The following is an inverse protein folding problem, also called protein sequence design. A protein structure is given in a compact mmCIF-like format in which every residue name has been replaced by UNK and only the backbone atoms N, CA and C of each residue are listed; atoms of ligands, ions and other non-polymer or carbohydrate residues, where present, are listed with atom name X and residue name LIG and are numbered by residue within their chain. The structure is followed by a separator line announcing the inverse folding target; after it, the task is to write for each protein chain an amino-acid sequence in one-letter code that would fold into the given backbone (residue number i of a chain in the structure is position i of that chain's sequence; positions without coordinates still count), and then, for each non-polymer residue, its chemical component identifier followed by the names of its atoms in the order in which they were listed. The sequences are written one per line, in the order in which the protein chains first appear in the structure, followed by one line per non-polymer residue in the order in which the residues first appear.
data_IF_860504224294
#
_entry.id   IF_860504224294
#
_cell.length_a   1.000
_cell.length_b   1.000
_cell.length_c   1.000
_cell.angle_alpha   90.00
_cell.angle_beta   90.00
_cell.angle_gamma   90.00
#
_symmetry.space_group_name_H-M   'P 1'
#
loop_
_entity.id
_entity.type
_entity.pdbx_description
1 polymer ?
#
# COMPACT_ATOMS: atom_id res chain seq x y z
N UNK A 1 -6.78 10.59 37.65
CA UNK A 1 -6.59 9.45 37.93
C UNK A 1 -5.59 8.95 36.39
N UNK A 2 -6.86 8.97 35.39
CA UNK A 2 -5.80 7.96 34.29
C UNK A 2 -4.87 8.56 33.77
N UNK A 3 -4.75 10.29 33.92
CA UNK A 3 -3.65 11.10 33.59
C UNK A 3 -2.00 10.53 33.95
N UNK A 4 -2.31 10.50 35.31
CA UNK A 4 -1.45 10.28 36.29
C UNK A 4 -0.71 8.98 35.79
N UNK A 5 -1.50 8.01 35.69
CA UNK A 5 -1.38 5.99 35.36
C UNK A 5 -0.29 6.37 34.25
N UNK A 6 -0.40 7.36 32.87
CA UNK A 6 0.01 6.89 31.63
C UNK A 6 1.15 8.04 31.77
N UNK A 7 1.37 9.08 32.87
CA UNK A 7 2.62 9.78 33.05
C UNK A 7 3.79 9.15 33.53
N UNK A 8 3.14 7.83 34.58
CA UNK A 8 3.72 7.29 35.14
C UNK A 8 4.46 5.99 34.03
N UNK A 9 3.65 5.44 33.01
CA UNK A 9 4.43 4.47 32.55
C UNK A 9 5.40 5.35 31.08
N UNK A 10 6.32 6.45 31.21
CA UNK A 10 6.73 7.45 30.46
C UNK A 10 5.91 7.64 28.95
N UNK A 11 4.51 7.83 28.96
CA UNK A 11 3.79 7.63 28.04
C UNK A 11 3.46 9.23 27.45
N UNK A 12 3.96 10.01 26.12
CA UNK A 12 3.91 11.31 26.06
C UNK A 12 2.61 11.53 25.33
N UNK A 13 1.51 11.06 25.45
CA UNK A 13 0.33 11.25 24.49
C UNK A 13 -0.74 12.04 25.97
N UNK A 14 -1.26 12.87 25.15
CA UNK A 14 -2.90 13.28 26.20
C UNK A 14 -4.10 12.75 25.32
N UNK A 15 -4.83 12.02 26.14
CA UNK A 15 -6.25 11.29 26.20
C UNK A 15 -7.32 12.85 26.12
N UNK A 16 -7.67 13.20 24.95
CA UNK A 16 -9.17 13.91 25.33
C UNK A 16 -10.49 13.72 24.64
N UNK A 17 -11.34 13.53 25.10
CA UNK A 17 -12.47 13.67 24.72
C UNK A 17 -12.70 14.58 22.84
N UNK A 18 -13.30 13.99 21.82
CA UNK A 18 -13.12 15.18 21.09
C UNK A 18 -13.97 17.22 21.41
N UNK A 19 -15.21 15.93 21.68
CA UNK A 19 -15.87 17.40 22.23
C UNK A 19 -15.44 18.23 23.39
N UNK A 20 -14.59 18.11 23.82
CA UNK A 20 -13.99 18.73 25.43
C UNK A 20 -12.36 19.19 24.75
N UNK A 21 -12.01 19.05 23.40
CA UNK A 21 -10.79 19.61 23.00
C UNK A 21 -10.84 20.82 22.63
N UNK A 22 -10.22 21.45 23.23
CA UNK A 22 -10.07 23.04 22.66
C UNK A 22 -9.32 23.29 21.09
N UNK A 23 -9.45 23.38 20.02
CA UNK A 23 -8.89 23.45 18.58
C UNK A 23 -8.62 25.04 18.71
N UNK A 24 -8.31 25.58 19.32
CA UNK A 24 -7.78 27.12 19.31
C UNK A 24 -6.00 26.81 19.19
N UNK A 25 -5.70 25.26 20.28
CA UNK A 25 -4.02 24.94 20.40
C UNK A 25 -3.56 24.74 18.91
N UNK A 26 -4.85 24.49 18.05
CA UNK A 26 -3.86 23.56 16.68
C UNK A 26 -3.08 25.16 16.25
N UNK A 27 -3.71 26.24 16.50
CA UNK A 27 -3.51 27.57 15.77
C UNK A 27 -1.91 28.26 15.97
N UNK A 28 -1.54 27.37 17.12
CA UNK A 28 -0.39 27.85 17.24
C UNK A 28 0.52 26.53 16.75
N UNK A 29 0.32 25.69 15.98
CA UNK A 29 0.75 24.57 15.32
C UNK A 29 1.54 25.66 14.00
N UNK A 30 2.50 26.37 14.19
CA UNK A 30 2.55 26.93 12.62
C UNK A 30 3.28 26.69 11.58
N UNK A 31 3.75 25.24 11.43
CA UNK A 31 4.49 24.76 10.31
C UNK A 31 3.82 24.48 9.68
N UNK A 32 3.85 24.80 8.22
CA UNK A 32 3.64 24.67 7.21
C UNK A 32 4.47 24.82 6.34
N UNK A 33 4.55 23.39 5.11
CA UNK A 33 4.92 23.39 3.99
C UNK A 33 4.50 23.49 2.66
N UNK A 34 5.16 23.46 1.53
CA UNK A 34 5.06 24.19 0.24
C UNK A 34 4.94 22.79 -0.35
N UNK A 35 3.88 22.88 -1.31
CA UNK A 35 3.81 21.65 -2.28
C UNK A 35 4.77 21.34 -2.77
N UNK A 36 5.78 22.26 -3.33
CA UNK A 36 6.64 22.28 -4.32
C UNK A 36 6.99 23.62 -4.23
N UNK A 37 8.59 23.74 -4.95
CA UNK A 37 9.10 25.07 -5.85
C UNK A 37 7.80 26.16 -6.56
N UNK A 38 8.09 26.89 -6.25
CA UNK A 38 6.89 27.74 -6.85
C UNK A 38 5.29 27.73 -6.81
N UNK A 39 4.96 26.81 -5.71
CA UNK A 39 3.82 26.56 -5.08
C UNK A 39 3.35 27.65 -4.41
N UNK A 40 2.04 28.57 -4.25
CA UNK A 40 1.35 29.27 -2.72
C UNK A 40 0.89 28.16 -1.87
N UNK A 41 0.68 27.22 -2.38
CA UNK A 41 -0.20 26.03 -1.61
C UNK A 41 0.83 25.35 -0.45
N UNK A 42 -0.13 25.67 0.77
CA UNK A 42 0.48 25.35 1.89
C UNK A 42 -0.18 24.37 2.55
N UNK A 43 0.58 23.08 3.13
CA UNK A 43 0.01 21.92 3.52
C UNK A 43 0.57 22.12 5.54
N UNK A 44 -0.36 22.14 6.09
CA UNK A 44 -0.17 21.65 7.24
C UNK A 44 1.23 20.66 7.78
N UNK A 45 2.13 20.95 8.35
CA UNK A 45 3.29 20.00 8.75
C UNK A 45 2.98 19.39 9.51
N UNK A 46 2.00 18.50 10.09
CA UNK A 46 1.80 17.64 11.43
C UNK A 46 1.33 16.41 11.02
N UNK A 47 1.52 15.01 11.91
CA UNK A 47 1.15 13.97 11.49
C UNK A 47 0.16 13.92 12.00
N UNK A 48 -1.11 13.50 11.27
CA UNK A 48 -2.00 13.27 12.28
C UNK A 48 -2.84 11.73 11.45
N UNK A 49 -3.09 11.12 11.94
CA UNK A 49 -3.41 9.46 12.06
C UNK A 49 -5.46 9.35 12.86
N UNK A 50 -5.67 8.78 11.75
CA UNK A 50 -7.25 8.23 12.65
C UNK A 50 -7.25 6.67 12.24
N UNK A 51 -8.32 6.12 12.92
CA UNK A 51 -8.57 4.64 12.67
C UNK A 51 -10.00 4.30 13.59
N UNK A 52 -10.50 3.40 12.71
CA UNK A 52 -12.23 3.20 13.15
C UNK A 52 -12.45 1.81 14.03
N UNK A 53 -12.90 1.48 14.85
CA UNK A 53 -13.37 0.23 15.11
C UNK A 53 -14.63 -0.31 15.32
N UNK A 54 -14.55 -1.35 14.50
CA UNK A 54 -16.26 -1.84 14.08
C UNK A 54 -16.62 -3.18 14.58
N UNK A 55 -17.90 -3.10 15.23
CA UNK A 55 -18.63 -4.18 15.61
C UNK A 55 -19.65 -4.61 14.97
N UNK A 56 -20.09 -6.23 14.76
CA UNK A 56 -21.81 -6.42 14.33
C UNK A 56 -22.35 -6.25 15.35
N UNK A 57 -23.64 -6.15 14.37
CA UNK A 57 -25.02 -5.79 15.11
C UNK A 57 -25.68 -6.95 15.23
N UNK A 58 -26.60 -6.75 16.57
CA UNK A 58 -27.65 -7.54 17.07
C UNK A 58 -28.51 -8.06 16.35
N UNK A 59 -28.47 -9.43 15.75
CA UNK A 59 -29.65 -9.85 14.86
C UNK A 59 -31.05 -9.34 15.52
N UNK A 60 -31.70 -8.81 14.52
CA UNK A 60 -33.16 -8.57 14.74
C UNK A 60 -33.89 -10.04 14.08
N UNK A 61 -34.61 -10.34 14.82
CA UNK A 61 -35.32 -11.72 14.83
C UNK A 61 -35.89 -11.74 13.48
N UNK A 62 -36.35 -10.81 12.26
CA UNK A 62 -36.60 -11.07 11.30
C UNK A 62 -35.88 -11.07 9.91
N UNK A 63 -34.38 -10.71 10.34
CA UNK A 63 -33.42 -10.44 9.47
C UNK A 63 -32.94 -11.89 8.75
N UNK A 64 -32.89 -12.05 7.91
CA UNK A 64 -32.32 -13.42 7.23
C UNK A 64 -30.91 -13.47 7.00
N UNK A 65 -30.68 -12.45 6.70
CA UNK A 65 -29.30 -11.74 5.45
C UNK A 65 -29.09 -10.55 5.61
N UNK A 66 -28.05 -10.48 6.94
CA UNK A 66 -26.60 -9.51 6.56
C UNK A 66 -26.36 -9.03 8.02
N UNK A 67 -25.36 -9.43 8.28
CA UNK A 67 -24.28 -9.18 9.19
C UNK A 67 -23.52 -7.82 9.15
N UNK A 68 -23.98 -6.55 9.50
CA UNK A 68 -23.99 -5.30 8.76
C UNK A 68 -22.70 -5.29 10.09
N UNK A 69 -21.64 -4.82 9.98
CA UNK A 69 -20.49 -4.04 10.83
C UNK A 69 -20.81 -2.74 11.03
N UNK A 70 -20.22 -2.20 11.94
CA UNK A 70 -20.87 -0.53 12.23
C UNK A 70 -19.67 -0.14 13.28
N UNK A 71 -19.05 1.32 13.08
CA UNK A 71 -18.55 2.04 13.52
C UNK A 71 -19.10 2.13 15.30
N UNK A 72 -17.85 1.61 16.55
CA UNK A 72 -18.58 2.08 17.48
C UNK A 72 -17.73 2.50 18.61
N UNK A 73 -16.06 3.04 17.76
CA UNK A 73 -15.47 3.84 18.15
C UNK A 73 -14.26 4.35 17.06
N UNK A 74 -13.95 5.62 17.32
CA UNK A 74 -12.58 6.24 16.07
C UNK A 74 -12.04 7.17 17.44
N UNK A 75 -10.64 6.90 16.69
CA UNK A 75 -9.45 7.73 17.37
C UNK A 75 -8.98 8.49 16.44
N UNK A 76 -8.35 10.33 16.63
CA UNK A 76 -7.44 10.40 15.62
C UNK A 76 -6.24 10.91 16.65
N UNK A 77 -5.17 10.57 16.60
CA UNK A 77 -4.31 11.10 17.56
C UNK A 77 -3.17 12.30 15.92
N UNK A 78 -2.49 13.34 16.89
CA UNK A 78 -2.21 14.23 16.17
C UNK A 78 -0.92 14.64 16.79
N UNK A 79 0.10 15.25 16.17
CA UNK A 79 1.82 14.70 16.43
C UNK A 79 2.35 15.60 16.26
N UNK A 80 2.60 16.76 16.77
CA UNK A 80 3.43 18.33 16.52
C UNK A 80 5.16 17.71 16.65
N UNK A 81 5.69 18.18 15.58
CA UNK A 81 7.01 18.20 15.29
C UNK A 81 8.02 17.61 16.81
N UNK A 82 7.68 15.75 16.65
CA UNK A 82 8.42 15.57 17.65
C UNK A 82 8.13 15.24 19.14
N UNK A 83 7.39 16.11 19.54
CA UNK A 83 6.66 16.37 20.38
C UNK A 83 5.39 15.73 21.16
N UNK A 84 5.19 16.39 22.25
CA UNK A 84 3.61 15.38 22.51
C UNK A 84 2.66 15.14 21.38
N UNK A 85 1.66 13.61 21.61
CA UNK A 85 1.06 13.72 20.62
C UNK A 85 -0.68 13.99 21.77
N UNK A 86 -1.57 14.58 20.87
CA UNK A 86 -3.09 14.35 21.55
C UNK A 86 -3.66 13.54 21.05
N UNK A 87 -4.47 12.79 21.72
CA UNK A 87 -5.44 11.64 21.07
C UNK A 87 -6.36 12.22 21.32
N UNK A 88 -7.51 12.36 20.31
CA UNK A 88 -8.92 11.80 20.10
C UNK A 88 -9.79 11.37 20.22
N UNK A 89 -11.06 10.83 21.23
CA UNK A 89 -11.44 9.80 21.25
C UNK A 89 -12.96 10.01 20.52
N UNK A 90 -14.07 9.31 20.32
CA UNK A 90 -15.48 9.52 19.40
C UNK A 90 -15.83 8.09 19.54
N UNK A 91 -17.25 7.97 18.89
CA UNK A 91 -17.58 6.89 19.14
C UNK A 91 -18.76 7.25 17.99
N UNK A 92 -19.07 8.28 17.20
CA UNK A 92 -20.10 7.96 15.87
C UNK A 92 -19.35 8.63 14.99
N UNK A 93 -19.53 7.73 13.57
CA UNK A 93 -18.92 8.41 12.39
C UNK A 93 -18.85 10.02 12.08
N UNK A 94 -20.43 10.20 12.26
CA UNK A 94 -20.69 12.31 11.76
C UNK A 94 -19.66 12.71 13.08
N UNK A 95 -19.34 12.50 14.25
CA UNK A 95 -18.72 13.16 15.14
C UNK A 95 -16.87 13.01 14.57
N UNK A 96 -16.42 12.12 13.88
CA UNK A 96 -15.48 11.91 13.23
C UNK A 96 -15.03 12.77 11.87
N UNK A 97 -16.11 12.90 10.96
CA UNK A 97 -16.73 14.04 10.04
C UNK A 97 -15.63 15.11 10.48
N UNK A 98 -16.63 15.22 11.28
CA UNK A 98 -16.65 17.28 11.99
C UNK A 98 -15.47 17.02 12.33
N UNK A 99 -14.80 16.46 13.51
CA UNK A 99 -13.67 16.59 13.78
C UNK A 99 -12.29 16.72 13.15
N UNK A 100 -12.42 15.95 11.90
CA UNK A 100 -11.08 16.56 10.82
C UNK A 100 -11.57 17.67 10.56
N UNK A 101 -12.96 17.94 9.95
CA UNK A 101 -13.39 19.29 9.53
C UNK A 101 -12.85 20.42 10.48
N UNK A 102 -13.12 20.51 11.88
CA UNK A 102 -12.72 21.18 12.96
C UNK A 102 -11.09 21.17 12.80
N UNK A 103 -10.81 20.65 13.15
CA UNK A 103 -8.67 20.29 12.57
C UNK A 103 -7.99 20.94 11.71
N UNK A 104 -9.10 20.81 10.58
CA UNK A 104 -8.10 21.81 9.44
C UNK A 104 -8.73 22.84 9.94
N UNK A 105 -9.93 23.08 10.03
CA UNK A 105 -10.36 24.87 10.06
C UNK A 105 -8.75 25.47 11.12
N UNK A 106 -8.99 25.11 11.93
CA UNK A 106 -8.00 25.59 13.28
C UNK A 106 -6.60 25.62 13.09
N UNK A 107 -5.98 24.24 11.63
CA UNK A 107 -4.67 24.55 11.45
C UNK A 107 -4.26 25.46 10.76
N UNK A 108 -3.38 26.11 10.58
CA UNK A 108 -2.88 27.81 9.67
C UNK A 108 -3.10 27.16 8.42
N UNK A 109 -2.37 26.11 7.42
CA UNK A 109 -2.44 25.87 6.58
C UNK A 109 -3.61 25.69 5.54
N UNK A 110 -3.31 25.38 3.85
CA UNK A 110 -4.69 25.31 2.94
C UNK A 110 -4.94 23.36 3.22
N UNK A 111 -4.21 23.32 3.31
CA UNK A 111 -4.26 21.43 3.00
C UNK A 111 -3.88 21.43 3.98
N UNK A 112 -4.61 19.91 4.95
CA UNK A 112 -4.44 18.87 6.24
C UNK A 112 -4.77 17.23 5.75
N UNK A 113 -3.18 16.75 6.22
CA UNK A 113 -3.20 15.37 5.36
C UNK A 113 -3.44 14.62 6.72
N UNK A 114 -4.57 13.72 6.19
CA UNK A 114 -4.83 12.83 7.80
C UNK A 114 -4.36 10.96 7.01
N UNK A 115 -3.95 10.26 7.94
CA UNK A 115 -3.34 8.71 7.56
C UNK A 115 -4.30 7.70 7.83
N UNK A 116 -4.58 6.76 7.47
CA UNK A 116 -5.04 5.65 7.75
C UNK A 116 -4.17 4.30 7.52
N UNK A 117 -4.16 3.48 8.69
CA UNK A 117 -2.93 2.09 8.11
C UNK A 117 -4.48 1.38 7.51
N UNK A 118 -4.55 0.90 6.20
CA UNK A 118 -5.63 0.29 5.53
C UNK A 118 -6.84 1.07 5.16
N UNK A 119 -6.22 2.51 5.07
CA UNK A 119 -7.81 3.41 4.55
C UNK A 119 -8.86 2.57 3.55
N UNK A 120 -9.09 1.80 2.63
CA UNK A 120 -9.89 1.19 1.91
C UNK A 120 -10.69 0.52 2.81
N UNK A 121 -10.72 -0.06 4.28
CA UNK A 121 -11.61 -0.46 5.19
C UNK A 121 -12.28 0.44 5.88
N UNK A 122 -11.50 1.35 6.25
CA UNK A 122 -12.31 2.87 7.13
C UNK A 122 -13.15 3.49 6.37
N UNK A 123 -12.90 4.03 5.07
CA UNK A 123 -13.39 4.56 3.90
C UNK A 123 -14.52 3.87 3.85
N UNK A 124 -14.89 2.41 3.78
CA UNK A 124 -15.82 1.49 3.33
C UNK A 124 -17.27 2.33 4.53
N UNK A 125 -16.35 2.40 5.77
CA UNK A 125 -17.75 2.58 6.49
C UNK A 125 -17.97 4.24 6.54
N UNK A 126 -16.97 4.94 6.44
CA UNK A 126 -17.11 6.61 6.48
C UNK A 126 -17.08 6.89 5.08
N UNK A 127 -17.33 6.26 4.03
CA UNK A 127 -17.79 7.46 3.13
C UNK A 127 -19.31 7.97 2.46
N UNK A 128 -20.46 7.40 3.14
CA UNK A 128 -21.49 8.44 2.98
C UNK A 128 -21.51 9.19 3.92
N UNK A 129 -20.56 9.53 5.02
CA UNK A 129 -20.71 10.52 6.42
C UNK A 129 -20.01 11.77 5.37
N UNK A 130 -18.82 10.78 5.10
CA UNK A 130 -17.65 11.94 4.09
C UNK A 130 -18.62 12.81 2.99
N UNK A 131 -19.14 12.18 2.16
CA UNK A 131 -20.01 12.68 0.95
C UNK A 131 -20.88 13.82 1.88
N UNK A 132 -21.77 13.04 2.58
CA UNK A 132 -23.06 14.20 3.23
C UNK A 132 -22.10 15.86 3.81
N UNK A 133 -20.80 15.81 4.14
CA UNK A 133 -20.65 16.46 5.07
C UNK A 133 -19.49 17.07 4.32
N UNK A 134 -18.53 16.81 3.23
CA UNK A 134 -17.61 17.27 2.36
C UNK A 134 -18.07 17.47 0.96
N UNK A 135 -19.02 16.68 0.57
CA UNK A 135 -19.21 16.57 -1.31
C UNK A 135 -18.93 15.68 -1.37
N UNK A 136 -18.56 15.41 -2.91
CA UNK A 136 -17.84 14.39 -3.88
C UNK A 136 -16.32 14.72 -3.50
N UNK A 137 -15.58 14.09 -3.46
CA UNK A 137 -14.02 13.94 -3.77
C UNK A 137 -13.87 14.96 -5.01
N UNK A 138 -12.58 15.35 -4.75
CA UNK A 138 -11.94 16.44 -6.18
C UNK A 138 -11.10 15.30 -6.35
N UNK A 139 -10.19 14.66 -5.71
CA UNK A 139 -9.38 14.02 -6.68
C UNK A 139 -9.08 12.64 -5.43
N UNK A 140 -9.03 11.34 -5.99
CA UNK A 140 -8.49 10.49 -5.52
C UNK A 140 -8.09 9.17 -6.20
N UNK A 141 -6.76 8.59 -6.09
CA UNK A 141 -5.87 7.52 -6.79
C UNK A 141 -6.47 6.26 -6.16
N UNK A 142 -7.20 5.28 -6.91
CA UNK A 142 -7.29 4.00 -6.61
C UNK A 142 -6.06 3.32 -7.45
N UNK A 143 -5.86 2.18 -6.48
CA UNK A 143 -4.79 0.97 -6.99
C UNK A 143 -5.37 -0.07 -8.01
N UNK A 144 -6.87 -0.14 -7.34
CA UNK A 144 -7.92 -1.05 -7.74
C UNK A 144 -9.19 -0.90 -7.42
N UNK A 145 -10.30 -0.86 -8.36
CA UNK A 145 -11.28 -1.02 -8.07
C UNK A 145 -11.65 -0.91 -6.12
N UNK A 146 -12.27 0.19 -5.32
CA UNK A 146 -12.43 0.43 -4.46
C UNK A 146 -11.24 0.07 -3.22
N UNK A 147 -10.05 0.51 -3.60
CA UNK A 147 -8.69 0.26 -2.99
C UNK A 147 -7.94 2.02 -2.61
N UNK A 148 -8.73 3.08 -2.51
CA UNK A 148 -8.43 4.67 -2.68
C UNK A 148 -6.66 4.10 -1.63
N UNK A 149 -5.54 4.87 -2.66
CA UNK A 149 -4.54 5.02 -2.06
C UNK A 149 -4.19 6.67 -1.39
N UNK A 150 -5.33 7.44 -1.47
CA UNK A 150 -5.17 8.67 -0.82
C UNK A 150 -6.97 9.09 -2.02
N UNK A 151 -7.65 10.09 -1.34
CA UNK A 151 -8.59 10.65 -1.74
C UNK A 151 -8.83 12.52 -0.84
N UNK A 152 -8.98 13.20 -2.21
CA UNK A 152 -9.40 15.04 -1.47
C UNK A 152 -10.55 15.24 -1.54
N UNK A 153 -10.87 16.02 -0.65
CA UNK A 153 -11.84 16.22 -0.47
C UNK A 153 -11.50 18.08 -0.36
N UNK A 154 -12.25 18.99 -1.52
CA UNK A 154 -12.36 20.72 -1.42
C UNK A 154 -12.71 21.33 -0.46
N UNK A 155 -12.24 21.91 0.78
CA UNK A 155 -12.95 22.92 1.43
C UNK A 155 -12.76 24.34 1.23
N UNK A 156 -13.83 24.90 1.89
CA UNK A 156 -13.51 26.53 1.56
C UNK A 156 -11.96 27.13 1.92
N UNK A 157 -11.35 26.50 3.00
CA UNK A 157 -10.05 26.97 3.07
C UNK A 157 -8.68 26.20 2.82
N UNK A 158 -9.44 25.60 1.68
CA UNK A 158 -8.32 24.31 0.50
C UNK A 158 -8.77 23.04 0.45
N UNK A 159 -8.25 22.34 1.26
CA UNK A 159 -8.24 20.79 1.06
C UNK A 159 -8.30 19.89 3.03
N UNK A 160 -9.16 18.51 2.74
CA UNK A 160 -8.95 17.81 3.53
C UNK A 160 -8.53 16.45 2.68
N UNK A 161 -7.12 15.54 3.10
CA UNK A 161 -6.19 15.08 2.11
C UNK A 161 -6.32 13.49 3.43
N UNK A 162 -7.46 12.38 2.54
CA UNK A 162 -6.71 11.38 3.77
C UNK A 162 -6.10 10.14 2.55
N UNK A 163 -4.64 9.78 3.18
CA UNK A 163 -3.75 8.74 2.63
C UNK A 163 -3.93 7.33 3.42
N UNK A 164 -3.27 6.95 2.51
CA UNK A 164 -3.07 5.34 3.08
C UNK A 164 -2.12 5.38 3.30
N UNK A 165 -1.78 4.47 4.66
CA UNK A 165 -0.30 4.31 5.13
C UNK A 165 0.24 2.81 4.50
N UNK A 166 -1.01 1.47 4.67
CA UNK A 166 -0.43 0.30 4.25
C UNK A 166 0.46 0.29 3.00
N UNK A 167 0.01 0.43 2.15
CA UNK A 167 0.99 0.44 0.79
C UNK A 167 2.44 1.53 1.34
N UNK A 168 2.28 2.56 2.36
CA UNK A 168 4.01 2.90 2.50
C UNK A 168 4.79 1.74 3.43
N UNK A 169 4.11 1.41 4.19
CA UNK A 169 4.73 0.65 5.03
C UNK A 169 4.80 -0.65 4.27
N UNK A 170 4.24 -1.11 3.86
CA UNK A 170 3.89 -2.54 3.02
C UNK A 170 3.92 -3.80 3.99
N UNK A 171 3.64 -3.52 5.24
CA UNK A 171 3.08 -4.75 6.54
C UNK A 171 2.72 -4.36 7.38
N UNK A 172 1.65 -5.11 8.36
CA UNK A 172 0.79 -4.84 9.37
C UNK A 172 1.43 -3.78 10.53
N UNK A 173 0.56 -3.10 10.70
CA UNK A 173 1.05 -1.61 11.43
C UNK A 173 1.91 -2.07 12.77
N UNK A 174 1.43 -2.91 13.60
CA UNK A 174 2.36 -3.81 14.85
C UNK A 174 3.79 -3.85 14.38
N UNK A 175 4.18 -4.76 12.97
CA UNK A 175 4.96 -5.21 12.64
C UNK A 175 6.33 -4.04 11.84
N UNK A 176 5.37 -2.97 11.43
CA UNK A 176 5.82 -1.21 11.15
C UNK A 176 6.71 -1.07 12.41
N UNK A 177 5.39 -0.57 13.34
CA UNK A 177 5.87 0.00 14.61
C UNK A 177 7.20 -0.84 15.22
N UNK A 178 7.09 -2.34 15.71
CA UNK A 178 8.34 -2.64 16.03
C UNK A 178 9.87 -2.39 15.14
N UNK A 179 9.77 -2.59 13.53
CA UNK A 179 10.62 -2.43 13.14
C UNK A 179 11.13 -0.68 12.85
N UNK A 180 10.24 -0.08 13.34
CA UNK A 180 11.00 1.72 13.42
C UNK A 180 11.40 2.21 15.06
N UNK A 181 10.74 0.61 15.96
CA UNK A 181 11.28 1.15 17.27
C UNK A 181 10.59 2.46 18.01
N UNK A 182 9.19 2.65 17.79
CA UNK A 182 8.37 3.35 18.52
C UNK A 182 7.92 3.02 19.65
N UNK A 183 7.86 3.88 20.60
CA UNK A 183 7.60 4.40 21.79
C UNK A 183 6.52 3.48 21.96
N UNK A 184 5.13 3.61 21.13
CA UNK A 184 3.76 2.57 21.51
C UNK A 184 3.93 1.77 20.03
N UNK A 185 3.73 0.82 20.57
CA UNK A 185 3.49 -0.68 19.93
C UNK A 185 1.69 -0.94 20.07
N UNK A 186 1.56 -1.08 19.52
CA UNK A 186 0.29 -2.19 18.56
C UNK A 186 -0.35 -2.82 19.88
N UNK A 187 -1.23 -2.65 20.84
CA UNK A 187 -1.69 -3.63 22.26
C UNK A 187 -2.38 -4.70 21.38
N UNK A 188 -1.70 -5.72 21.77
CA UNK A 188 -2.20 -7.13 21.44
C UNK A 188 -3.03 -7.94 22.16
N UNK A 189 -4.64 -8.51 21.57
CA UNK A 189 -5.44 -9.19 22.61
C UNK A 189 -6.18 -8.27 23.40
N UNK A 190 -6.34 -6.93 23.76
CA UNK A 190 -7.57 -6.38 24.69
C UNK A 190 -8.33 -6.35 23.51
N UNK A 191 -8.84 -6.41 22.23
CA UNK A 191 -9.97 -6.49 21.59
C UNK A 191 -10.54 -7.49 21.26
N UNK A 192 -11.72 -7.74 21.53
CA UNK A 192 -12.52 -8.83 21.19
C UNK A 192 -13.31 -8.37 20.26
N UNK A 193 -13.11 -9.79 18.86
CA UNK A 193 -13.48 -9.50 17.83
C UNK A 193 -15.22 -10.16 17.86
N UNK A 194 -15.32 -10.72 18.41
CA UNK A 194 -16.30 -11.64 18.95
C UNK A 194 -17.52 -10.68 19.48
N UNK A 195 -17.25 -9.82 20.36
CA UNK A 195 -18.18 -9.23 20.97
C UNK A 195 -18.91 -8.20 20.47
N UNK A 196 -20.19 -8.11 20.43
CA UNK A 196 -20.71 -7.18 19.89
C UNK A 196 -21.10 -5.65 20.77
N UNK A 197 -20.60 -5.00 20.77
CA UNK A 197 -20.81 -3.35 20.80
C UNK A 197 -21.63 -2.73 20.14
N UNK A 198 -22.58 -2.28 21.64
CA UNK A 198 -22.94 -0.83 20.86
C UNK A 198 -22.95 0.22 20.97
N UNK A 199 -23.51 1.70 20.29
CA UNK A 199 -23.02 2.61 20.34
C UNK A 199 -22.73 3.26 21.71
N UNK A 200 -23.68 3.14 22.70
CA UNK A 200 -23.54 3.39 24.00
C UNK A 200 -22.62 2.87 25.03
N UNK A 201 -22.21 1.82 24.33
CA UNK A 201 -21.54 0.54 25.73
C UNK A 201 -20.03 1.38 25.95
N UNK A 202 -19.99 1.53 27.25
CA UNK A 202 -18.82 1.73 28.12
C UNK A 202 -17.39 1.16 27.91
N UNK A 203 -16.35 1.28 26.79
CA UNK A 203 -15.32 0.74 27.08
C UNK A 203 -14.27 0.46 28.44
N UNK A 204 -14.01 -0.51 28.46
CA UNK A 204 -12.45 -0.49 29.87
C UNK A 204 -11.35 0.34 29.07
N UNK A 205 -10.85 0.31 30.58
CA UNK A 205 -9.38 1.44 30.40
C UNK A 205 -8.24 0.59 29.45
N UNK A 206 -8.48 -0.78 29.23
CA UNK A 206 -7.52 -1.93 28.28
C UNK A 206 -8.05 -1.78 26.68
N UNK A 207 -9.04 -1.70 26.44
CA UNK A 207 -10.16 -1.69 25.13
C UNK A 207 -10.31 0.16 24.72
N UNK A 208 -9.97 1.12 25.53
CA UNK A 208 -9.33 2.01 25.09
C UNK A 208 -8.10 2.53 24.78
N UNK A 209 -7.30 1.82 25.66
CA UNK A 209 -5.45 1.92 25.68
C UNK A 209 -5.04 1.26 24.14
N UNK A 210 -5.69 0.29 23.58
CA UNK A 210 -5.57 -0.74 22.64
C UNK A 210 -6.35 0.34 21.60
N UNK A 211 -7.47 1.36 21.26
CA UNK A 211 -7.79 1.52 19.62
C UNK A 211 -6.81 2.64 20.00
N UNK A 212 -6.61 3.29 20.93
CA UNK A 212 -5.64 5.20 20.67
C UNK A 212 -4.17 4.35 20.47
N UNK A 213 -3.11 2.98 20.78
CA UNK A 213 -2.14 2.87 20.16
C UNK A 213 -2.24 2.83 18.72
N UNK A 214 -3.40 2.48 18.05
CA UNK A 214 -3.45 2.24 16.63
C UNK A 214 -3.22 3.43 15.70
N UNK A 215 -3.28 4.61 16.15
CA UNK A 215 -3.11 5.65 15.76
C UNK A 215 -1.72 6.61 16.52
N UNK A 216 -1.87 6.41 17.51
CA UNK A 216 -0.17 6.73 18.16
C UNK A 216 0.68 5.88 17.27
N UNK A 217 0.79 4.65 17.10
CA UNK A 217 1.93 3.89 16.73
C UNK A 217 2.06 4.64 15.27
N UNK A 218 0.75 4.87 14.67
CA UNK A 218 1.08 5.29 13.56
C UNK A 218 1.82 6.55 13.26
N UNK A 219 1.23 7.67 13.67
CA UNK A 219 1.98 8.81 13.85
C UNK A 219 3.09 9.25 14.63
N UNK A 220 3.58 8.41 15.08
CA UNK A 220 5.23 8.10 15.67
C UNK A 220 6.23 7.47 14.19
N UNK A 221 5.52 5.92 13.54
CA UNK A 221 5.91 5.53 12.42
C UNK A 221 6.39 6.36 11.53
N UNK A 222 5.64 7.29 10.93
CA UNK A 222 5.44 8.07 10.14
C UNK A 222 6.22 9.43 10.50
N UNK A 223 6.19 9.69 11.26
CA UNK A 223 7.33 10.55 11.78
C UNK A 223 9.13 10.03 11.93
N UNK A 224 9.42 9.15 12.39
CA UNK A 224 10.76 8.50 12.32
C UNK A 224 10.86 8.23 10.52
N UNK A 225 9.86 7.80 9.71
CA UNK A 225 10.38 7.27 8.85
C UNK A 225 10.01 8.62 7.73
N UNK A 226 9.41 9.54 7.91
CA UNK A 226 9.76 11.06 7.83
C UNK A 226 11.34 11.25 7.50
N UNK A 227 11.76 11.44 9.10
CA UNK A 227 13.10 11.64 9.65
C UNK A 227 14.09 10.50 8.88
N UNK A 228 14.16 9.64 8.92
CA UNK A 228 14.58 9.08 8.13
C UNK A 228 15.29 9.19 6.42
N UNK A 229 13.94 9.29 5.68
CA UNK A 229 13.63 9.55 4.44
C UNK A 229 14.11 11.37 4.27
N UNK A 230 14.27 12.10 4.76
CA UNK A 230 14.14 13.17 4.85
C UNK A 230 13.51 13.88 4.51
N UNK A 231 12.19 13.75 4.78
CA UNK A 231 10.50 14.05 3.81
C UNK A 231 9.94 14.53 4.84
N UNK A 232 8.88 15.20 4.52
CA UNK A 232 8.02 16.12 5.35
C UNK A 232 6.67 15.84 4.72
N UNK A 233 5.05 16.21 4.96
CA UNK A 233 4.02 15.85 5.03
C UNK A 233 3.69 15.78 3.70
N UNK A 234 4.41 16.65 3.09
CA UNK A 234 3.89 17.44 1.85
C UNK A 234 4.80 16.86 0.57
N UNK A 235 6.21 15.92 1.00
CA UNK A 235 6.77 15.39 0.12
C UNK A 235 6.96 13.50 0.28
N UNK A 236 5.91 13.20 1.55
CA UNK A 236 5.59 11.51 1.64
C UNK A 236 4.93 11.23 0.18
N UNK A 237 5.62 10.08 0.20
CA UNK A 237 5.34 9.20 -1.29
C UNK A 237 4.35 8.20 -0.31
N UNK A 238 3.65 8.01 -1.43
CA UNK A 238 2.36 7.16 -0.93
C UNK A 238 2.31 5.56 -1.20
N UNK A 239 3.13 4.86 -1.77
CA UNK A 239 3.87 3.50 -1.48
C UNK A 239 5.35 3.20 -1.23
N UNK A 240 5.69 2.61 -0.84
CA UNK A 240 7.27 1.66 -0.99
C UNK A 240 7.88 2.11 -2.03
N UNK A 241 7.04 1.23 -3.15
CA UNK A 241 8.06 1.91 -4.38
C UNK A 241 8.19 3.14 -5.11
N UNK A 242 7.07 4.25 -4.12
CA UNK A 242 7.69 5.31 -4.78
C UNK A 242 9.08 6.06 -4.46
N UNK A 243 9.18 5.80 -2.94
CA UNK A 243 10.48 5.34 -2.24
C UNK A 243 11.53 5.79 -3.33
N UNK A 244 11.63 4.23 -3.65
CA UNK A 244 12.61 3.81 -4.92
C UNK A 244 12.60 4.23 -6.06
N UNK A 245 11.45 4.68 -6.26
CA UNK A 245 11.28 5.42 -7.82
C UNK A 245 11.49 6.78 -7.71
N UNK A 246 11.60 7.33 -6.68
CA UNK A 246 12.33 9.03 -6.14
C UNK A 246 13.66 8.92 -6.07
N UNK A 247 14.48 8.00 -5.60
CA UNK A 247 15.74 7.80 -5.70
C UNK A 247 16.28 7.47 -7.32
N UNK A 248 15.72 6.54 -7.76
CA UNK A 248 16.57 5.89 -9.02
C UNK A 248 15.54 7.37 -9.89
N UNK A 249 14.76 8.60 -9.84
CA UNK A 249 14.77 9.22 -10.35
C UNK A 249 16.01 10.62 -10.34
N UNK A 250 16.23 10.88 -9.19
CA UNK A 250 17.76 11.27 -8.15
C UNK A 250 18.87 11.03 -9.70
N UNK A 251 18.85 10.11 -9.53
CA UNK A 251 20.67 9.19 -10.12
C UNK A 251 20.16 8.95 -11.32
N UNK A 252 18.98 8.86 -11.92
CA UNK A 252 18.85 8.94 -13.29
C UNK A 252 18.84 10.47 -14.24
N UNK A 253 18.90 11.51 -13.27
CA UNK A 253 19.00 12.56 -13.93
C UNK A 253 20.05 13.06 -13.85
N UNK A 254 20.88 12.16 -12.71
CA UNK A 254 22.49 12.91 -12.68
C UNK A 254 23.49 11.91 -13.97
N UNK A 255 22.57 10.78 -14.11
CA UNK A 255 23.57 10.09 -15.61
C UNK A 255 22.40 10.03 -17.01
N UNK A 256 21.66 11.19 -16.86
CA UNK A 256 21.06 11.06 -18.01
C UNK A 256 20.05 10.24 -18.57
N UNK A 257 19.15 9.42 -17.79
CA UNK A 257 19.02 8.23 -18.06
C UNK A 257 17.86 8.28 -18.47
N UNK A 258 17.00 9.23 -18.41
CA UNK A 258 15.71 9.51 -19.08
C UNK A 258 15.81 10.03 -21.06
N UNK A 259 16.84 10.55 -21.04
CA UNK A 259 17.48 11.16 -22.69
C UNK A 259 17.92 9.93 -23.30
N UNK A 260 18.54 8.86 -22.46
CA UNK A 260 19.01 7.86 -22.88
C UNK A 260 17.65 6.54 -23.08
N UNK A 261 16.56 6.67 -23.00
CA UNK A 261 15.51 5.87 -22.71
C UNK A 261 14.74 6.26 -23.63
N UNK A 262 14.89 7.45 -23.76
CA UNK A 262 13.45 8.33 -25.16
C UNK A 262 14.42 7.63 -26.03
N UNK A 263 15.35 7.58 -26.41
CA UNK A 263 16.29 7.35 -27.83
C UNK A 263 15.98 6.05 -27.67
N UNK A 264 16.21 5.09 -26.97
CA UNK A 264 15.65 3.76 -27.08
C UNK A 264 14.58 3.10 -27.16
N UNK A 265 13.14 4.12 -26.63
CA UNK A 265 11.91 3.80 -26.93
C UNK A 265 11.31 2.73 -27.94
N UNK A 266 10.63 1.94 -28.21
CA UNK A 266 9.88 1.46 -29.05
C UNK A 266 9.31 2.00 -29.87
N UNK A 267 9.27 1.68 -31.06
CA UNK A 267 7.75 2.17 -31.87
C UNK A 267 6.31 1.18 -31.28
N UNK A 268 5.21 2.02 -31.23
CA UNK A 268 4.18 1.35 -30.85
C UNK A 268 4.18 -0.02 -31.37
N UNK A 269 4.39 -0.60 -32.71
CA UNK A 269 4.21 -1.89 -33.35
C UNK A 269 5.52 -2.91 -32.41
N UNK A 270 6.49 -1.95 -32.04
CA UNK A 270 7.55 -2.84 -31.42
C UNK A 270 7.20 -2.79 -30.05
N UNK A 271 6.54 -2.01 -29.73
CA UNK A 271 6.09 -2.23 -28.16
C UNK A 271 4.75 -3.57 -27.95
N UNK A 272 4.10 -3.53 -29.03
CA UNK A 272 2.49 -4.41 -29.03
C UNK A 272 3.44 -5.85 -28.75
N UNK A 273 4.43 -6.13 -29.86
CA UNK A 273 5.21 -7.18 -30.03
C UNK A 273 6.17 -7.54 -29.00
N UNK A 274 6.76 -6.69 -28.42
CA UNK A 274 7.24 -7.12 -26.47
C UNK A 274 6.37 -7.44 -25.53
N UNK A 275 5.10 -7.02 -25.82
CA UNK A 275 4.40 -7.02 -24.67
C UNK A 275 4.05 -8.65 -24.89
N UNK A 276 3.80 -8.72 -26.33
CA UNK A 276 3.22 -10.36 -26.87
C UNK A 276 4.32 -11.61 -26.10
N UNK A 277 5.92 -11.01 -25.69
CA UNK A 277 6.99 -11.90 -25.42
C UNK A 277 7.50 -12.08 -24.34
N UNK A 278 6.33 -11.55 -23.53
CA UNK A 278 6.93 -10.46 -21.85
C UNK A 278 5.89 -12.07 -21.11
N UNK A 279 7.17 -12.28 -20.27
CA UNK A 279 6.47 -13.92 -19.46
C UNK A 279 7.06 -13.02 -17.97
N UNK A 280 6.09 -13.08 -17.25
CA UNK A 280 6.59 -13.08 -15.90
C UNK A 280 7.53 -14.41 -15.03
N UNK A 281 7.49 -14.56 -13.64
CA UNK A 281 7.98 -16.04 -13.58
C UNK A 281 7.39 -17.41 -13.94
N UNK A 282 7.82 -18.45 -14.30
CA UNK A 282 6.88 -19.54 -15.17
C UNK A 282 6.97 -20.55 -13.98
N UNK A 283 5.31 -20.64 -13.60
CA UNK A 283 4.83 -21.24 -12.62
C UNK A 283 3.93 -22.83 -12.95
N UNK A 284 4.51 -23.75 -12.74
CA UNK A 284 3.43 -25.20 -13.18
C UNK A 284 3.28 -26.26 -11.90
N UNK A 285 2.15 -26.97 -11.81
CA UNK A 285 2.41 -28.07 -11.10
C UNK A 285 2.68 -28.98 -11.35
N UNK A 286 3.34 -30.11 -10.60
CA UNK A 286 3.94 -31.54 -11.25
C UNK A 286 2.51 -31.86 -11.31
N UNK A 287 2.25 -32.48 -12.70
CA UNK A 287 1.10 -33.11 -13.04
C UNK A 287 0.91 -34.16 -12.41
N UNK A 288 1.31 -35.17 -11.58
CA UNK A 288 1.76 -36.46 -11.13
C UNK A 288 0.94 -36.24 -9.63
N UNK A 289 1.32 -34.82 -9.30
CA UNK A 289 1.13 -34.52 -7.80
C UNK A 289 -0.46 -33.34 -7.53
N UNK A 290 -0.90 -32.72 -8.83
CA UNK A 290 -1.96 -31.87 -9.19
C UNK A 290 -3.18 -32.77 -8.50
N UNK A 291 -3.86 -31.95 -7.35
CA UNK A 291 -5.16 -32.62 -6.18
C UNK A 291 -4.62 -33.54 -5.19
N UNK A 292 -3.88 -33.34 -5.49
CA UNK A 292 -3.37 -34.67 -4.58
C UNK A 292 -2.48 -33.95 -3.27
N UNK A 293 -2.79 -34.21 -2.06
CA UNK A 293 -2.02 -34.07 -0.74
C UNK A 293 -1.00 -35.13 -0.83
N UNK A 294 0.17 -34.61 -0.89
CA UNK A 294 1.56 -34.83 -0.33
C UNK A 294 2.28 -35.20 0.77
N UNK A 295 1.86 -36.15 1.75
CA UNK A 295 2.06 -36.96 2.57
C UNK A 295 3.79 -37.12 2.99
N UNK A 296 3.92 -36.50 3.77
CA UNK A 296 5.22 -36.78 4.45
C UNK A 296 6.07 -38.05 4.56
N UNK A 297 5.06 -38.46 5.01
CA UNK A 297 5.45 -40.41 5.81
C UNK A 297 5.52 -40.98 4.68
N UNK A 298 4.70 -40.71 3.40
CA UNK A 298 4.67 -41.41 2.47
C UNK A 298 5.74 -41.11 1.14
N UNK A 299 6.38 -40.06 1.16
CA UNK A 299 7.32 -39.00 0.33
C UNK A 299 8.38 -38.79 0.58
N UNK A 300 8.58 -38.72 2.18
CA UNK A 300 9.91 -37.91 2.92
C UNK A 300 9.64 -36.49 3.09
N UNK A 301 10.67 -36.25 3.56
CA UNK A 301 10.62 -34.76 4.10
C UNK A 301 10.38 -33.65 2.90
N UNK A 302 9.63 -32.90 2.48
CA UNK A 302 8.89 -31.82 1.60
C UNK A 302 9.59 -30.45 1.87
N UNK A 303 10.74 -30.25 1.17
CA UNK A 303 11.45 -28.94 1.31
C UNK A 303 11.18 -27.69 0.37
N UNK A 304 11.53 -26.59 0.87
CA UNK A 304 11.00 -25.77 -0.11
C UNK A 304 12.58 -25.18 0.01
N UNK A 305 12.86 -24.49 -1.53
CA UNK A 305 13.55 -23.96 -1.61
C UNK A 305 13.16 -22.56 -2.14
N UNK A 306 14.22 -21.92 -1.83
CA UNK A 306 13.67 -20.23 -2.68
C UNK A 306 15.82 -19.45 -3.53
N UNK A 307 15.76 -19.00 -4.26
CA UNK A 307 16.61 -17.88 -4.65
C UNK A 307 16.41 -16.86 -3.85
N UNK A 308 17.57 -16.28 -3.08
CA UNK A 308 17.80 -15.34 -2.74
C UNK A 308 17.87 -14.32 -3.61
N UNK A 309 17.08 -12.83 -3.96
CA UNK A 309 17.63 -12.04 -4.76
C UNK A 309 17.72 -11.97 -5.99
N UNK A 310 17.20 -13.00 -6.79
CA UNK A 310 16.95 -13.85 -8.10
C UNK A 310 17.05 -12.76 -8.92
N UNK A 311 15.31 -11.80 -9.12
CA UNK A 311 15.55 -10.52 -10.23
C UNK A 311 16.78 -9.79 -10.00
N UNK A 312 16.84 -9.27 -8.77
CA UNK A 312 18.41 -8.17 -8.70
C UNK A 312 19.30 -8.83 -9.17
N UNK A 313 19.66 -10.33 -9.38
CA UNK A 313 20.96 -10.81 -9.58
C UNK A 313 21.09 -11.12 -11.14
N UNK A 314 20.19 -11.37 -11.68
CA UNK A 314 19.13 -11.30 -12.53
C UNK A 314 19.78 -10.18 -13.82
N UNK A 315 19.42 -9.23 -13.44
CA UNK A 315 19.62 -7.79 -13.52
C UNK A 315 21.06 -7.23 -13.45
N UNK A 316 22.03 -7.68 -12.69
CA UNK A 316 23.27 -7.49 -12.60
C UNK A 316 24.25 -8.06 -13.64
N UNK A 317 23.91 -9.36 -13.49
CA UNK A 317 24.87 -10.52 -14.25
C UNK A 317 24.94 -10.75 -15.38
N UNK A 318 23.52 -10.32 -16.40
CA UNK A 318 22.98 -10.43 -17.43
C UNK A 318 23.40 -9.40 -18.28
N UNK A 319 23.33 -9.59 -20.01
CA UNK A 319 23.25 -8.29 -20.84
C UNK A 319 21.95 -8.10 -20.86
N UNK A 320 21.89 -6.94 -21.09
CA UNK A 320 20.59 -6.46 -21.69
C UNK A 320 20.64 -5.17 -23.13
N UNK A 321 19.18 -5.33 -23.55
CA UNK A 321 19.54 -4.06 -25.18
C UNK A 321 19.49 -2.98 -24.96
N UNK A 322 20.92 -2.46 -25.19
CA UNK A 322 21.04 -1.38 -25.38
C UNK A 322 20.74 -0.15 -26.49
N UNK A 323 20.58 -0.67 -27.60
CA UNK A 323 20.02 0.19 -28.99
C UNK A 323 18.62 -0.35 -29.33
N UNK A 324 18.03 0.58 -30.16
CA UNK A 324 16.39 0.28 -30.15
C UNK A 324 16.86 -0.64 -31.03
N UNK A 325 15.58 -1.66 -31.23
CA UNK A 325 15.38 -3.03 -32.30
C UNK A 325 15.40 -2.78 -33.75
N UNK A 326 16.12 -2.98 -34.70
CA UNK A 326 15.90 -3.18 -35.76
C UNK A 326 15.24 -3.80 -36.36
N UNK A 327 14.77 -3.67 -37.57
CA UNK A 327 14.10 -5.41 -38.37
C UNK A 327 14.94 -5.57 -39.44
N UNK A 328 15.24 -6.87 -39.06
CA UNK A 328 16.34 -7.70 -40.26
C UNK A 328 15.66 -8.56 -41.45
N UNK A 329 14.11 -8.75 -40.95
CA UNK A 329 13.37 -9.37 -42.38
C UNK A 329 13.55 -10.78 -41.67
N UNK A 330 13.62 -11.85 -42.56
CA UNK A 330 13.52 -12.93 -42.09
C UNK A 330 14.72 -13.70 -42.41
N UNK A 331 14.90 -14.34 -41.69
CA UNK A 331 16.75 -15.07 -41.14
C UNK A 331 16.41 -16.69 -40.30
N UNK A 332 17.32 -17.19 -41.00
CA UNK A 332 17.56 -18.62 -40.67
C UNK A 332 17.99 -18.54 -39.16
N UNK A 333 17.35 -19.41 -38.46
CA UNK A 333 17.92 -20.23 -36.97
C UNK A 333 19.76 -20.19 -37.15
N UNK A 334 20.05 -20.48 -37.88
CA UNK A 334 21.67 -20.66 -37.71
C UNK A 334 22.06 -18.79 -37.37
N UNK A 335 21.88 -17.55 -38.44
CA UNK A 335 22.39 -16.14 -38.09
C UNK A 335 21.80 -16.06 -36.70
N UNK A 336 20.46 -16.59 -36.29
CA UNK A 336 19.86 -16.00 -34.67
C UNK A 336 21.17 -16.61 -33.62
N UNK A 337 21.75 -18.24 -33.70
CA UNK A 337 22.15 -18.95 -33.17
C UNK A 337 23.85 -18.46 -33.04
N UNK A 338 24.32 -17.78 -34.03
CA UNK A 338 25.81 -17.28 -34.65
C UNK A 338 25.55 -15.59 -33.26
N UNK A 339 24.61 -15.09 -33.61
CA UNK A 339 24.87 -13.81 -32.65
C UNK A 339 24.16 -13.91 -31.73
N UNK A 340 23.61 -14.34 -30.93
CA UNK A 340 22.86 -14.56 -29.75
C UNK A 340 23.75 -14.10 -28.63
N UNK A 341 25.43 -14.36 -28.44
CA UNK A 341 25.43 -14.08 -27.44
C UNK A 341 25.80 -12.49 -27.83
N UNK A 342 26.10 -11.60 -28.54
CA UNK A 342 26.14 -10.36 -29.31
C UNK A 342 24.72 -9.31 -29.17
N UNK A 343 23.92 -9.91 -29.39
CA UNK A 343 22.89 -9.40 -29.54
C UNK A 343 21.42 -9.87 -29.07
N UNK A 344 20.52 -8.57 -28.61
CA UNK A 344 19.45 -9.61 -28.05
C UNK A 344 18.42 -9.54 -29.93
N UNK A 345 17.50 -10.80 -29.51
CA UNK A 345 16.71 -10.65 -30.54
C UNK A 345 15.07 -11.27 -30.14
N UNK A 346 13.90 -10.41 -30.88
CA UNK A 346 13.09 -10.54 -31.00
C UNK A 346 12.46 -11.00 -32.30
N UNK A 347 11.99 -12.61 -32.72
CA UNK A 347 11.66 -13.23 -33.54
C UNK A 347 10.31 -13.93 -33.03
N UNK A 348 9.49 -14.40 -34.57
CA UNK A 348 8.47 -15.28 -34.71
C UNK A 348 8.96 -16.39 -34.81
N UNK A 349 8.41 -17.28 -34.12
CA UNK A 349 8.98 -18.62 -35.08
C UNK A 349 7.90 -19.56 -34.90
N UNK A 350 7.64 -20.42 -36.32
CA UNK A 350 6.67 -21.42 -36.48
C UNK A 350 7.23 -22.64 -36.30
N UNK A 351 6.77 -23.60 -35.78
CA UNK A 351 7.14 -24.85 -35.60
C UNK A 351 6.25 -26.18 -35.77
N UNK A 352 6.45 -27.29 -36.07
CA UNK A 352 5.63 -28.10 -36.49
C UNK A 352 5.57 -29.25 -36.12
N UNK A 353 4.38 -29.92 -34.82
CA UNK A 353 5.14 -31.18 -34.03
C UNK A 353 6.13 -31.33 -33.11
N UNK A 354 6.18 -29.98 -32.34
CA UNK A 354 7.54 -30.01 -31.45
C UNK A 354 7.54 -31.26 -30.49
N UNK A 355 8.25 -31.94 -30.44
CA UNK A 355 9.13 -32.65 -29.11
C UNK A 355 10.18 -32.39 -28.48
N UNK A 356 9.44 -32.78 -27.03
CA UNK A 356 10.44 -32.14 -25.86
C UNK A 356 11.87 -33.85 -26.23
N UNK A 357 12.90 -33.24 -26.02
CA UNK A 357 14.21 -33.66 -26.52
C UNK A 357 14.47 -34.68 -25.62
N UNK A 358 13.72 -35.11 -24.62
CA UNK A 358 14.26 -36.02 -23.45
C UNK A 358 12.54 -35.93 -23.20
N UNK A 359 12.03 -37.03 -22.78
CA UNK A 359 10.59 -37.30 -22.45
C UNK A 359 10.64 -37.49 -20.91
N UNK A 360 11.56 -37.55 -20.14
CA UNK A 360 12.00 -36.85 -18.65
C UNK A 360 11.44 -35.56 -18.76
N UNK A 361 11.20 -34.49 -19.23
CA UNK A 361 11.25 -33.17 -18.64
C UNK A 361 9.64 -32.97 -18.98
N UNK A 362 8.95 -32.13 -17.69
CA UNK A 362 7.98 -32.26 -16.91
C UNK A 362 7.53 -30.86 -17.25
N UNK A 363 8.32 -29.65 -17.50
CA UNK A 363 8.26 -28.61 -18.19
C UNK A 363 7.58 -28.12 -19.46
N UNK A 364 6.57 -27.67 -19.12
CA UNK A 364 5.34 -26.81 -20.11
C UNK A 364 6.29 -26.30 -20.93
N UNK A 365 6.64 -26.28 -22.43
CA UNK A 365 7.23 -25.73 -23.52
C UNK A 365 6.53 -24.38 -23.84
N UNK A 366 5.31 -24.05 -24.03
CA UNK A 366 4.27 -23.21 -23.63
C UNK A 366 3.72 -23.00 -22.36
N UNK A 367 3.47 -21.45 -22.16
CA UNK A 367 2.56 -21.27 -21.41
C UNK A 367 0.71 -21.27 -21.45
N UNK A 368 0.48 -21.82 -21.20
CA UNK A 368 -1.15 -21.80 -21.43
C UNK A 368 -2.11 -20.35 -21.74
N UNK A 369 -1.58 -19.40 -20.85
CA UNK A 369 -2.18 -18.06 -21.01
C UNK A 369 -1.39 -17.28 -21.88
N UNK A 370 -0.79 -17.91 -22.75
CA UNK A 370 -0.42 -16.99 -23.84
C UNK A 370 -0.80 -17.75 -25.40
N UNK A 371 -1.34 -18.78 -25.04
CA UNK A 371 -2.11 -19.62 -26.48
C UNK A 371 -3.42 -19.06 -26.82
N UNK A 372 -3.56 -18.67 -27.99
CA UNK A 372 -4.51 -17.64 -29.19
C UNK A 372 -5.92 -18.95 -28.98
N UNK A 373 -5.16 -20.23 -28.95
CA UNK A 373 -6.17 -21.07 -29.35
C UNK A 373 -5.78 -22.28 -28.36
N UNK A 374 -6.75 -21.98 -27.29
CA UNK A 374 -6.39 -23.08 -26.63
C UNK A 374 -7.47 -24.52 -26.08
N UNK A 375 -7.77 -24.78 -26.80
CA UNK A 375 -8.88 -26.07 -27.63
C UNK A 375 -7.78 -27.24 -27.83
N UNK A 376 -7.11 -26.62 -28.71
CA UNK A 376 -6.04 -27.65 -29.11
C UNK A 376 -4.23 -27.56 -28.83
N UNK A 377 -4.52 -26.59 -27.61
CA UNK A 377 -3.47 -26.22 -27.23
C UNK A 377 -3.08 -26.97 -26.16
N UNK A 378 -2.86 -28.47 -26.28
CA UNK A 378 -2.19 -29.11 -25.79
C UNK A 378 -0.64 -28.69 -25.00
N UNK A 379 -0.71 -27.99 -24.00
CA UNK A 379 0.48 -27.78 -23.25
C UNK A 379 0.46 -29.07 -22.35
N UNK A 380 0.62 -30.07 -22.96
CA UNK A 380 0.95 -31.21 -22.25
C UNK A 380 2.85 -30.81 -21.96
N UNK A 381 3.10 -31.12 -21.27
CA UNK A 381 4.69 -31.43 -21.09
C UNK A 381 5.27 -32.79 -20.98
N UNK A 382 4.65 -33.91 -21.60
CA UNK A 382 4.97 -34.68 -21.93
C UNK A 382 3.81 -36.28 -22.10
#
# INVERSE_FOLDING_TARGET
AVRKKWLQENVTYERVIFSRFDYSILQNCLYTCKKGKGSNHSINECWIAFDTETSKKHKQKNEEHDEHNHVVAWTISIRFFHMNIVTLFGRKPSDLIETLVRIHEALPGEETVFYCHNLPYDYHFLRLFLFQRLGFPENQLNIKSHYPLYIRFKMNKGFITLKDSLMLAQRKLERWAEDMKVDHNKAVGFWQYDKIRDQDERFSFKELSYIECDTIALVECLDKMASVLKKNVSTMVYTATGIVRNDLQKIGKKFRAHDRLKRQALSYPQYIKATRVFHGGFTHGNRYFIDRTIDSDLYGEIIAYDFASSYPFCLLAFKYPCERFTNIGTVDLSYILKYMDERAFMFRLTFINPRLKDGKNHMPFLQYSKCTDTINAIVDNG
#
